data_IF_883386972722
#
_entry.id   IF_883386972722
#
_cell.length_a   1.000
_cell.length_b   1.000
_cell.length_c   1.000
_cell.angle_alpha   90.00
_cell.angle_beta   90.00
_cell.angle_gamma   90.00
#
_symmetry.space_group_name_H-M   'P 1'
#
loop_
_entity.id
_entity.type
_entity.pdbx_description
1 polymer ?
#
# COMPACT_ATOMS: atom_id res chain seq x y z
N UNK A 1 -30.59 -23.84 44.27
CA UNK A 1 -29.22 -24.06 44.65
C UNK A 1 -28.76 -25.63 43.95
N UNK A 2 -27.26 -25.36 43.22
CA UNK A 2 -26.32 -26.66 42.56
C UNK A 2 -26.98 -26.72 41.11
N UNK A 3 -26.08 -26.04 40.22
CA UNK A 3 -25.50 -26.45 38.97
C UNK A 3 -24.89 -28.06 39.22
N UNK A 4 -25.16 -28.44 37.91
CA UNK A 4 -23.79 -29.53 37.46
C UNK A 4 -24.01 -29.36 35.86
N UNK A 5 -22.45 -28.68 35.30
CA UNK A 5 -22.32 -29.56 34.16
C UNK A 5 -21.75 -30.46 34.16
N UNK A 6 -22.37 -30.86 33.22
CA UNK A 6 -21.32 -32.10 32.64
C UNK A 6 -20.08 -31.77 30.62
N UNK A 7 -19.20 -31.81 31.73
CA UNK A 7 -18.26 -31.64 30.19
C UNK A 7 -18.63 -32.91 29.46
N UNK A 8 -18.22 -32.24 27.80
CA UNK A 8 -17.90 -33.48 27.06
C UNK A 8 -16.97 -32.75 25.99
N UNK A 9 -16.21 -33.79 25.82
CA UNK A 9 -14.47 -33.71 25.78
C UNK A 9 -14.14 -33.52 23.98
N UNK A 10 -13.36 -32.63 23.86
CA UNK A 10 -12.66 -32.40 22.72
C UNK A 10 -12.28 -33.90 22.35
N UNK A 11 -11.72 -34.28 20.89
CA UNK A 11 -11.80 -35.21 20.42
C UNK A 11 -10.86 -34.93 19.26
N UNK A 12 -9.32 -34.86 19.48
CA UNK A 12 -8.10 -34.50 18.58
C UNK A 12 -7.31 -36.52 18.44
N UNK A 13 -7.14 -36.74 17.16
CA UNK A 13 -6.85 -36.27 15.84
C UNK A 13 -6.79 -37.89 14.81
N UNK A 14 -6.37 -37.46 13.31
CA UNK A 14 -5.42 -37.84 12.87
C UNK A 14 -5.57 -37.54 11.17
N UNK A 15 -4.51 -36.33 10.99
CA UNK A 15 -3.18 -36.99 10.15
C UNK A 15 -3.34 -37.05 9.10
N UNK A 16 -3.48 -36.18 8.15
CA UNK A 16 -2.55 -36.12 6.46
C UNK A 16 -3.17 -35.03 5.31
N UNK A 17 -3.11 -34.10 5.53
CA UNK A 17 -2.90 -33.09 4.72
C UNK A 17 -2.72 -31.53 5.37
N UNK A 18 -1.98 -30.80 4.56
CA UNK A 18 -2.17 -29.51 5.45
C UNK A 18 -3.33 -29.16 4.93
N UNK A 19 -4.37 -28.02 5.88
CA UNK A 19 -5.52 -27.45 5.74
C UNK A 19 -5.27 -26.67 4.84
N UNK A 20 -6.02 -26.38 3.62
CA UNK A 20 -6.12 -25.24 2.52
C UNK A 20 -6.32 -24.23 3.70
N UNK A 21 -5.35 -23.20 3.35
CA UNK A 21 -6.23 -21.63 4.11
C UNK A 21 -7.18 -21.70 3.89
N UNK A 22 -8.25 -21.39 4.75
CA UNK A 22 -9.87 -21.69 4.78
C UNK A 22 -9.98 -19.87 3.95
N UNK A 23 -10.43 -19.97 2.89
CA UNK A 23 -10.18 -18.63 1.90
C UNK A 23 -10.59 -17.38 3.34
N UNK A 24 -10.20 -16.03 3.31
CA UNK A 24 -10.45 -14.92 4.67
C UNK A 24 -11.86 -14.53 3.72
N UNK A 25 -11.97 -13.48 5.20
CA UNK A 25 -13.21 -13.06 5.19
C UNK A 25 -13.06 -11.78 4.22
N UNK A 26 -13.60 -11.26 2.97
CA UNK A 26 -13.96 -9.98 2.74
C UNK A 26 -13.83 -8.51 3.63
N UNK A 27 -13.06 -7.49 3.64
CA UNK A 27 -12.90 -6.50 5.31
C UNK A 27 -12.34 -5.30 4.64
N UNK A 28 -13.01 -4.37 5.29
CA UNK A 28 -12.22 -3.09 5.56
C UNK A 28 -11.58 -2.60 6.85
N UNK A 29 -10.43 -2.41 7.05
CA UNK A 29 -9.91 -1.99 8.60
C UNK A 29 -9.78 -1.06 8.51
N UNK A 30 -9.53 0.30 9.37
CA UNK A 30 -9.19 1.55 9.56
C UNK A 30 -8.87 1.53 11.09
N UNK A 31 -7.29 2.06 10.95
CA UNK A 31 -6.48 2.42 12.28
C UNK A 31 -5.11 3.41 11.99
N UNK A 32 -4.30 3.34 13.03
CA UNK A 32 -3.30 4.17 12.93
C UNK A 32 -2.32 2.94 12.32
N UNK A 33 -1.45 3.63 11.11
CA UNK A 33 0.10 2.67 10.41
C UNK A 33 0.99 2.23 12.38
N UNK A 34 1.31 1.25 11.83
CA UNK A 34 2.87 0.88 12.93
C UNK A 34 3.45 0.36 11.68
N UNK A 35 5.12 1.20 11.56
CA UNK A 35 5.89 0.45 10.84
C UNK A 35 6.74 -0.57 11.82
N UNK A 36 6.92 -2.10 10.82
CA UNK A 36 8.08 -2.47 11.96
C UNK A 36 8.95 -2.47 10.93
N UNK A 37 9.09 -2.74 9.80
CA UNK A 37 10.12 -2.50 9.14
C UNK A 37 9.89 -1.42 7.94
N UNK A 38 10.95 -0.51 7.79
CA UNK A 38 10.74 0.82 6.78
C UNK A 38 11.45 0.31 5.24
N UNK A 39 10.85 0.93 4.48
CA UNK A 39 11.40 1.24 3.32
C UNK A 39 12.23 2.17 2.90
N UNK A 40 12.80 3.17 4.07
CA UNK A 40 13.59 4.08 3.87
C UNK A 40 14.91 3.70 5.36
N UNK A 41 14.78 2.38 6.05
CA UNK A 41 15.77 1.92 6.74
C UNK A 41 17.37 2.04 6.70
N UNK A 42 17.73 1.95 5.64
CA UNK A 42 19.09 2.28 5.37
C UNK A 42 19.43 3.40 4.34
N UNK A 43 18.63 4.06 4.08
CA UNK A 43 18.85 4.99 2.92
C UNK A 43 19.19 6.20 3.57
N UNK A 44 20.71 7.04 3.00
CA UNK A 44 21.29 8.36 3.34
C UNK A 44 20.71 9.25 2.79
N UNK A 45 20.37 10.80 3.06
CA UNK A 45 20.30 11.82 1.95
C UNK A 45 19.41 13.10 2.79
N UNK A 46 18.77 14.17 2.06
CA UNK A 46 18.66 15.02 2.79
C UNK A 46 16.69 14.91 1.53
N UNK A 47 16.30 13.91 2.05
CA UNK A 47 14.59 13.60 0.90
C UNK A 47 13.28 13.81 2.10
N UNK A 48 12.20 14.24 1.86
CA UNK A 48 11.38 14.91 2.87
C UNK A 48 10.90 12.82 3.14
N UNK A 49 11.37 12.32 2.19
CA UNK A 49 11.06 10.70 2.85
C UNK A 49 11.97 10.22 4.09
N UNK A 50 12.55 11.25 4.55
CA UNK A 50 13.84 10.52 5.85
C UNK A 50 13.10 11.10 6.57
N UNK A 51 11.96 11.78 7.20
CA UNK A 51 11.55 12.71 8.63
C UNK A 51 11.16 10.98 9.34
N UNK A 52 10.39 10.32 8.94
CA UNK A 52 9.84 8.61 9.98
C UNK A 52 9.98 7.69 8.93
N UNK A 53 10.01 6.60 9.61
CA UNK A 53 9.94 5.69 8.73
C UNK A 53 8.48 5.42 8.19
N UNK A 54 8.71 4.90 6.88
CA UNK A 54 7.53 4.94 5.91
C UNK A 54 7.31 3.28 5.55
N UNK A 55 5.90 3.18 6.02
CA UNK A 55 5.19 1.77 5.41
C UNK A 55 4.91 1.23 4.06
N UNK A 56 4.48 2.36 3.06
CA UNK A 56 4.12 2.37 1.83
C UNK A 56 4.42 3.60 1.05
N UNK A 57 5.74 3.27 0.12
CA UNK A 57 6.21 4.32 -0.75
C UNK A 57 5.98 4.37 -2.03
N UNK A 58 4.75 5.32 -3.16
CA UNK A 58 4.23 5.32 -4.11
C UNK A 58 5.54 6.03 -4.56
N UNK A 59 5.94 6.36 -5.68
CA UNK A 59 6.31 7.57 -6.17
C UNK A 59 6.87 7.75 -8.23
N UNK A 60 6.65 8.36 -8.41
CA UNK A 60 7.42 8.38 -10.02
C UNK A 60 8.05 9.57 -10.74
N UNK A 61 8.58 9.15 -11.24
CA UNK A 61 9.83 10.18 -12.17
C UNK A 61 9.09 10.58 -13.90
N UNK A 62 9.14 12.08 -13.42
CA UNK A 62 8.79 12.65 -14.55
C UNK A 62 10.18 13.72 -15.25
N UNK A 63 10.08 13.49 -16.82
CA UNK A 63 10.69 14.36 -17.43
C UNK A 63 10.08 15.40 -18.40
N UNK A 64 11.01 16.57 -18.71
CA UNK A 64 10.57 17.21 -19.87
C UNK A 64 11.57 17.81 -20.59
N UNK A 65 11.68 18.14 -21.46
CA UNK A 65 13.00 18.65 -22.89
C UNK A 65 13.10 20.35 -22.51
N UNK A 66 11.69 21.15 -22.65
CA UNK A 66 11.88 22.69 -22.17
C UNK A 66 11.02 22.83 -21.16
N UNK A 67 11.75 23.69 -20.47
CA UNK A 67 10.00 24.12 -19.62
C UNK A 67 8.97 24.84 -20.30
N UNK A 68 9.01 24.63 -21.40
CA UNK A 68 7.23 24.46 -22.31
C UNK A 68 6.47 23.22 -22.26
N UNK A 69 6.92 22.23 -22.17
CA UNK A 69 6.75 21.64 -22.46
C UNK A 69 5.95 21.19 -21.01
N UNK A 70 5.27 19.75 -21.44
CA UNK A 70 4.80 19.32 -20.44
C UNK A 70 5.46 18.24 -19.57
N UNK A 71 5.00 17.82 -18.62
CA UNK A 71 6.07 16.85 -18.16
C UNK A 71 5.41 15.51 -18.26
N UNK A 72 5.96 14.77 -18.80
CA UNK A 72 5.55 13.17 -19.09
C UNK A 72 6.42 11.79 -18.03
N UNK A 73 5.57 10.95 -17.70
CA UNK A 73 5.87 10.39 -16.58
C UNK A 73 6.72 9.06 -17.75
N UNK A 74 8.08 9.05 -16.81
CA UNK A 74 9.00 8.27 -17.43
C UNK A 74 9.23 6.66 -16.88
N UNK A 75 9.06 6.93 -15.09
CA UNK A 75 9.34 5.49 -14.53
C UNK A 75 7.89 5.65 -12.96
N UNK A 76 7.63 4.88 -12.64
CA UNK A 76 6.85 4.79 -11.56
C UNK A 76 7.22 3.49 -10.94
N UNK A 77 7.29 3.58 -9.81
CA UNK A 77 7.21 2.42 -8.60
C UNK A 77 6.13 2.64 -7.18
N UNK A 78 6.30 1.19 -6.77
CA UNK A 78 5.68 1.20 -5.21
C UNK A 78 6.77 0.21 -4.51
N UNK A 79 7.07 0.69 -3.33
CA UNK A 79 7.45 -0.28 -2.64
C UNK A 79 7.27 -0.28 -1.14
N UNK A 80 7.17 -1.60 -0.30
CA UNK A 80 6.07 -1.81 0.89
C UNK A 80 7.19 -2.31 1.65
N UNK A 81 7.19 -1.69 3.10
CA UNK A 81 7.89 -2.21 4.14
C UNK A 81 7.15 -3.37 4.71
N UNK A 82 7.60 -3.57 6.29
CA UNK A 82 6.37 -4.15 7.32
C UNK A 82 5.82 -3.26 7.81
N UNK A 83 4.57 -3.43 8.00
CA UNK A 83 3.64 -2.60 8.74
C UNK A 83 2.71 -3.36 9.35
N UNK A 84 1.43 -2.95 10.52
CA UNK A 84 0.25 -3.13 10.79
C UNK A 84 -0.60 -2.13 11.07
N UNK A 85 -2.03 -2.36 11.04
CA UNK A 85 -2.86 -1.25 11.44
C UNK A 85 -3.32 -1.65 13.08
N UNK A 86 -3.14 -0.45 13.84
CA UNK A 86 -3.67 -1.06 14.71
C UNK A 86 -5.26 0.68 15.04
N UNK A 87 -5.78 -0.81 15.42
CA UNK A 87 -7.16 0.32 15.33
C UNK A 87 -7.77 0.17 16.87
N UNK A 88 -6.97 0.34 17.51
CA UNK A 88 -6.86 0.33 19.30
C UNK A 88 -7.40 -0.70 20.11
N UNK A 89 -7.70 -1.87 19.46
CA UNK A 89 -8.49 -3.08 19.82
C UNK A 89 -7.67 -4.29 19.78
N UNK A 90 -6.85 -4.12 18.21
CA UNK A 90 -6.20 -5.50 17.68
C UNK A 90 -5.23 -4.44 16.83
N UNK A 91 -4.00 -5.25 16.36
CA UNK A 91 -2.84 -5.10 15.31
C UNK A 91 -3.23 -5.99 14.10
N UNK A 92 -3.61 -5.25 13.04
CA UNK A 92 -3.93 -6.71 11.83
C UNK A 92 -2.46 -6.04 10.93
N UNK A 93 -1.74 -7.43 10.32
CA UNK A 93 -0.57 -6.88 9.61
C UNK A 93 -1.44 -6.73 8.45
N UNK A 94 -0.59 -5.81 7.70
CA UNK A 94 -0.90 -5.82 6.38
C UNK A 94 0.14 -6.64 5.30
N UNK A 95 -0.39 -7.75 4.52
CA UNK A 95 0.31 -8.70 3.41
C UNK A 95 0.68 -7.88 2.37
N UNK A 96 1.13 -6.71 2.48
CA UNK A 96 1.39 -5.37 0.76
C UNK A 96 2.26 -6.27 -0.19
N UNK A 97 2.71 -7.79 0.03
CA UNK A 97 3.65 -8.43 -1.27
C UNK A 97 3.00 -8.27 -2.04
N UNK A 98 1.70 -8.88 -2.29
CA UNK A 98 0.37 -8.94 -3.30
C UNK A 98 0.49 -7.37 -3.98
N UNK A 99 0.49 -6.73 -3.41
CA UNK A 99 0.64 -4.98 -4.30
C UNK A 99 1.51 -5.31 -4.76
N UNK A 100 2.72 -4.96 -4.31
CA UNK A 100 4.07 -4.90 -4.90
C UNK A 100 4.39 -6.08 -6.05
N UNK A 101 3.55 -7.55 -6.35
CA UNK A 101 3.91 -8.14 -6.98
C UNK A 101 3.09 -7.81 -8.10
N UNK A 102 2.22 -7.19 -7.97
CA UNK A 102 1.03 -7.03 -8.64
C UNK A 102 0.98 -5.90 -9.60
N UNK A 103 1.89 -5.04 -8.81
CA UNK A 103 1.76 -3.30 -9.16
C UNK A 103 3.17 -2.46 -9.39
N UNK A 104 4.58 -3.37 -8.72
CA UNK A 104 5.69 -2.68 -8.79
C UNK A 104 6.84 -3.22 -7.82
N UNK A 105 8.01 -3.86 -8.52
CA UNK A 105 9.11 -4.54 -7.91
C UNK A 105 9.60 -3.48 -8.44
N UNK A 106 10.19 -2.34 -8.96
CA UNK A 106 11.30 -1.43 -9.26
C UNK A 106 11.52 -0.85 -8.04
N UNK A 107 12.62 -0.66 -7.10
CA UNK A 107 12.68 0.33 -6.30
C UNK A 107 13.47 1.32 -6.64
N UNK A 108 12.76 2.42 -5.86
CA UNK A 108 13.34 4.15 -6.31
C UNK A 108 14.99 4.06 -6.33
N UNK A 109 15.53 3.08 -5.82
CA UNK A 109 17.09 3.26 -5.09
C UNK A 109 17.62 2.61 -6.10
N UNK A 110 17.10 1.40 -6.98
CA UNK A 110 17.59 0.73 -8.00
C UNK A 110 17.69 1.03 -9.35
N UNK A 111 17.29 2.10 -9.75
CA UNK A 111 17.08 3.11 -10.95
C UNK A 111 18.50 3.20 -11.10
N UNK A 112 18.37 2.63 -12.93
CA UNK A 112 19.64 2.99 -13.44
C UNK A 112 19.27 4.11 -14.60
N UNK A 113 20.28 4.60 -15.33
CA UNK A 113 20.26 5.74 -16.88
C UNK A 113 18.82 4.63 -18.05
N UNK A 114 18.83 3.27 -17.81
CA UNK A 114 18.04 3.04 -18.87
C UNK A 114 16.70 2.95 -18.70
N UNK A 115 16.24 3.04 -17.18
CA UNK A 115 14.82 3.44 -16.64
C UNK A 115 14.61 4.97 -17.13
N UNK A 116 15.20 5.50 -17.02
CA UNK A 116 15.05 7.30 -17.41
C UNK A 116 14.79 7.05 -19.13
N UNK A 117 14.74 6.22 -20.10
CA UNK A 117 14.68 6.35 -21.04
C UNK A 117 12.54 6.41 -21.24
N UNK A 118 11.89 6.26 -20.52
CA UNK A 118 10.71 6.38 -20.58
C UNK A 118 9.97 5.01 -20.94
N UNK A 119 11.16 3.67 -21.26
CA UNK A 119 10.36 2.89 -21.44
C UNK A 119 9.73 1.72 -20.78
N UNK A 120 10.27 2.04 -19.53
CA UNK A 120 9.98 1.46 -17.76
C UNK A 120 8.40 1.95 -17.58
N UNK A 121 7.74 2.56 -17.96
CA UNK A 121 6.38 3.35 -17.12
C UNK A 121 5.41 2.20 -17.19
N UNK A 122 5.29 1.79 -16.08
CA UNK A 122 4.04 0.64 -15.57
C UNK A 122 2.71 1.54 -15.48
N UNK A 123 1.80 1.30 -16.43
CA UNK A 123 0.53 1.87 -16.32
C UNK A 123 -0.24 1.32 -15.04
N UNK A 124 0.04 0.15 -14.85
CA UNK A 124 -0.94 -0.12 -13.19
C UNK A 124 -0.73 1.00 -12.22
N UNK A 125 0.92 1.61 -12.37
CA UNK A 125 0.79 2.55 -11.14
C UNK A 125 0.56 4.28 -11.95
N UNK A 126 -0.66 4.58 -13.30
CA UNK A 126 -0.79 5.20 -13.81
C UNK A 126 -2.22 5.18 -13.48
N UNK A 127 -2.65 5.53 -12.32
CA UNK A 127 -4.38 6.09 -12.80
C UNK A 127 -4.54 7.33 -13.53
N UNK A 128 -5.57 7.14 -14.47
CA UNK A 128 -5.95 7.92 -15.39
C UNK A 128 -6.02 9.68 -15.15
N UNK A 129 -6.04 9.81 -13.99
CA UNK A 129 -6.41 11.47 -13.18
C UNK A 129 -5.48 11.93 -12.26
N UNK A 130 -4.36 11.51 -12.40
CA UNK A 130 -3.28 12.01 -11.00
C UNK A 130 -3.20 11.56 -9.89
N UNK A 131 -4.46 10.08 -9.37
CA UNK A 131 -3.45 9.29 -8.49
C UNK A 131 -3.04 7.88 -9.24
N UNK A 132 -1.65 7.97 -8.24
CA UNK A 132 -0.55 6.67 -8.86
C UNK A 132 -1.65 5.02 -8.83
N UNK A 133 -1.93 5.05 -8.28
CA UNK A 133 -2.70 3.14 -8.38
C UNK A 133 -3.86 3.58 -8.08
N UNK A 134 -4.77 2.34 -8.78
CA UNK A 134 -5.69 2.02 -8.76
C UNK A 134 -6.33 1.31 -7.47
N UNK A 135 -5.52 0.55 -6.88
CA UNK A 135 -4.70 -0.28 -5.43
C UNK A 135 -4.30 0.80 -4.39
N UNK A 136 -4.15 1.90 -4.31
CA UNK A 136 -3.22 3.00 -3.35
C UNK A 136 -3.23 4.31 -3.68
N UNK A 137 -3.81 4.98 -2.61
CA UNK A 137 -4.47 5.62 -2.40
C UNK A 137 -4.19 6.76 -1.50
N UNK A 138 -3.15 7.67 -1.92
CA UNK A 138 -2.61 8.64 -1.00
C UNK A 138 -2.28 10.12 -1.01
N UNK A 139 -3.03 10.97 -0.41
CA UNK A 139 -3.20 12.61 -0.39
C UNK A 139 -2.63 13.20 0.48
N UNK A 140 -2.25 12.20 1.32
CA UNK A 140 -1.64 13.74 2.67
C UNK A 140 -0.37 13.95 2.52
N UNK A 141 0.53 12.95 2.51
CA UNK A 141 1.67 13.10 2.25
C UNK A 141 3.04 12.72 0.60
N UNK A 142 2.85 14.02 0.45
CA UNK A 142 3.36 14.67 -0.79
C UNK A 142 4.57 14.79 -0.98
N UNK A 143 5.42 14.43 -1.54
CA UNK A 143 6.79 15.89 -2.02
C UNK A 143 7.11 15.77 -3.54
N UNK A 144 7.59 16.53 -4.40
CA UNK A 144 7.91 16.72 -5.19
C UNK A 144 9.48 17.55 -5.32
N UNK A 145 10.29 16.40 -6.08
CA UNK A 145 11.66 17.42 -5.52
C UNK A 145 12.67 17.17 -7.05
N UNK A 146 13.08 17.68 -7.39
CA UNK A 146 14.09 17.71 -8.76
C UNK A 146 15.12 16.77 -8.48
N UNK A 147 15.06 15.75 -9.50
CA UNK A 147 15.87 14.47 -9.11
C UNK A 147 17.58 14.65 -8.83
N UNK A 148 17.87 15.57 -9.89
CA UNK A 148 19.21 15.97 -9.83
C UNK A 148 20.03 16.61 -7.95
N UNK A 149 18.61 17.08 -7.40
CA UNK A 149 18.96 17.36 -6.33
C UNK A 149 18.79 16.57 -4.76
N UNK A 150 18.68 15.53 -5.75
CA UNK A 150 18.23 14.00 -4.23
C UNK A 150 19.75 13.47 -4.19
N UNK A 151 20.24 12.48 -3.16
CA UNK A 151 21.23 11.74 -3.51
C UNK A 151 20.85 10.27 -3.81
N UNK A 152 19.55 10.39 -4.15
CA UNK A 152 19.44 8.67 -4.35
C UNK A 152 19.61 8.34 -6.01
N UNK A 153 20.49 9.18 -6.34
CA UNK A 153 20.77 8.75 -7.86
C UNK A 153 21.62 8.09 -7.71
N UNK A 154 22.18 7.03 -8.41
CA UNK A 154 23.52 6.47 -9.05
C UNK A 154 23.89 7.67 -9.93
N UNK A 155 25.84 7.52 -9.80
CA UNK A 155 26.30 8.35 -10.82
C UNK A 155 26.22 8.32 -12.25
N UNK A 156 25.71 6.74 -12.89
CA UNK A 156 25.45 6.44 -13.87
C UNK A 156 23.87 7.11 -14.65
N UNK A 157 23.31 7.44 -13.31
CA UNK A 157 21.86 8.17 -13.36
C UNK A 157 22.38 9.59 -13.63
N UNK A 158 22.68 10.43 -12.86
CA UNK A 158 23.53 12.09 -12.87
C UNK A 158 24.26 11.65 -14.45
N UNK A 159 24.90 11.26 -14.99
CA UNK A 159 25.65 11.34 -16.52
C UNK A 159 24.66 11.42 -17.39
N UNK A 160 23.41 10.69 -17.31
CA UNK A 160 22.25 10.34 -18.16
C UNK A 160 21.41 11.75 -18.33
N UNK A 161 21.09 12.49 -17.05
CA UNK A 161 20.45 13.85 -17.08
C UNK A 161 21.42 14.78 -17.52
N UNK A 162 22.33 14.86 -17.36
CA UNK A 162 23.44 15.78 -17.26
C UNK A 162 23.59 15.67 -18.91
N UNK A 163 23.89 14.59 -19.72
CA UNK A 163 24.00 14.22 -21.39
C UNK A 163 23.05 14.66 -21.94
N UNK A 164 21.35 14.31 -21.41
CA UNK A 164 20.06 14.30 -21.76
C UNK A 164 19.91 15.86 -21.89
N UNK A 165 20.40 16.78 -20.97
CA UNK A 165 20.17 18.43 -20.58
C UNK A 165 18.17 18.51 -20.08
N UNK A 166 17.78 17.34 -20.02
CA UNK A 166 16.40 17.04 -19.50
C UNK A 166 16.08 17.42 -17.94
N UNK A 167 14.64 18.04 -17.98
CA UNK A 167 14.60 18.35 -16.57
C UNK A 167 14.14 16.84 -16.01
N UNK A 168 14.00 16.66 -14.36
CA UNK A 168 13.43 15.29 -14.01
C UNK A 168 13.22 15.90 -12.63
N UNK A 169 11.53 15.34 -12.28
CA UNK A 169 11.22 15.30 -11.59
C UNK A 169 11.04 14.23 -10.76
N UNK A 170 11.47 13.87 -9.36
CA UNK A 170 10.56 13.09 -8.45
C UNK A 170 9.48 13.33 -7.75
N UNK A 171 8.47 12.64 -7.94
CA UNK A 171 7.19 13.01 -7.08
C UNK A 171 6.98 11.81 -6.39
N UNK A 172 6.46 11.90 -5.05
CA UNK A 172 6.75 10.67 -4.16
C UNK A 172 5.38 10.95 -3.34
N UNK A 173 4.67 9.97 -2.97
CA UNK A 173 3.34 9.25 -2.22
C UNK A 173 4.09 9.16 -0.74
N UNK A 174 3.87 8.97 0.38
CA UNK A 174 4.38 7.82 1.56
C UNK A 174 3.47 8.04 2.77
N UNK A 175 2.96 6.66 2.78
CA UNK A 175 2.21 6.35 4.33
C UNK A 175 3.25 6.49 5.39
N UNK A 176 3.74 7.16 6.35
CA UNK A 176 4.24 6.81 7.54
C UNK A 176 4.42 6.63 8.36
N UNK A 177 4.75 6.20 9.62
CA UNK A 177 4.50 5.80 11.07
C UNK A 177 3.77 6.54 11.55
N UNK A 178 2.40 6.04 12.01
CA UNK A 178 1.34 7.22 13.06
C UNK A 178 0.70 7.49 11.90
N UNK A 179 0.58 7.34 10.73
CA UNK A 179 -0.75 7.93 9.62
C UNK A 179 -2.16 7.03 9.92
N UNK A 180 -3.18 7.96 9.91
CA UNK A 180 -4.40 7.17 9.63
C UNK A 180 -4.57 6.38 8.08
N UNK A 181 -4.57 5.02 8.43
CA UNK A 181 -4.52 4.30 7.05
C UNK A 181 -5.81 3.49 7.36
N UNK A 182 -6.71 3.19 5.78
CA UNK A 182 -7.55 2.49 5.41
C UNK A 182 -6.93 1.81 4.45
N UNK A 183 -7.47 0.18 4.88
CA UNK A 183 -7.08 -1.29 4.19
C UNK A 183 -7.79 -2.15 4.22
N UNK A 184 -8.97 -2.33 2.58
CA UNK A 184 -9.38 -3.35 2.09
C UNK A 184 -9.02 -4.37 1.45
N UNK A 185 -9.22 -5.42 1.63
CA UNK A 185 -8.80 -6.75 1.35
C UNK A 185 -9.34 -8.15 2.37
N UNK A 186 -8.50 -9.10 2.07
CA UNK A 186 -9.53 -10.19 2.40
C UNK A 186 -8.54 -10.91 3.72
N UNK A 187 -9.15 -10.73 4.75
CA UNK A 187 -8.63 -10.96 6.52
C UNK A 187 -8.77 -12.80 6.59
N UNK A 188 -7.43 -12.84 6.69
CA UNK A 188 -6.75 -14.54 7.70
C UNK A 188 -6.56 -14.08 8.59
N UNK A 189 -7.05 -15.16 9.02
CA UNK A 189 -6.82 -15.33 11.01
C UNK A 189 -6.39 -16.90 10.61
N UNK A 190 -5.06 -17.14 10.93
CA UNK A 190 -3.87 -17.90 11.22
C UNK A 190 -3.65 -18.30 12.88
N UNK A 191 -3.77 -18.88 14.29
CA UNK A 191 -3.26 -19.72 14.99
C UNK A 191 -2.61 -18.46 15.88
N UNK A 192 -3.86 -17.05 15.13
CA UNK A 192 -3.46 -16.06 16.40
C UNK A 192 -2.53 -15.05 15.47
N UNK A 193 -2.13 -15.41 14.45
CA UNK A 193 -1.77 -14.15 13.34
C UNK A 193 -3.38 -14.09 12.30
N UNK A 194 -3.12 -12.29 12.82
CA UNK A 194 -4.58 -11.79 11.97
C UNK A 194 -3.71 -10.97 10.78
N UNK A 195 -4.43 -11.20 9.62
CA UNK A 195 -3.61 -10.65 8.42
C UNK A 195 -4.52 -9.99 7.34
N UNK A 196 -4.64 -8.73 6.71
CA UNK A 196 -5.00 -9.11 5.34
C UNK A 196 -4.37 -8.64 4.61
N UNK A 197 -4.71 -9.47 3.10
CA UNK A 197 -3.74 -9.54 1.72
C UNK A 197 -4.88 -9.19 0.89
N UNK A 198 -4.25 -8.97 -0.49
CA UNK A 198 -5.60 -9.23 -1.59
C UNK A 198 -5.08 -10.35 -2.33
N UNK A 199 -5.93 -10.97 -2.89
CA UNK A 199 -6.36 -12.60 -3.35
C UNK A 199 -6.42 -11.84 -5.13
N UNK A 200 -6.71 -12.70 -6.48
CA UNK A 200 -7.69 -12.70 -7.35
C UNK A 200 -8.94 -12.02 -7.34
N UNK A 201 -9.62 -12.74 -5.91
CA UNK A 201 -10.86 -12.45 -5.65
C UNK A 201 -11.55 -11.40 -5.18
N UNK A 202 -10.37 -10.76 -3.86
CA UNK A 202 -10.65 -9.50 -3.49
C UNK A 202 -9.45 -8.98 -3.59
N UNK A 203 -9.10 -7.94 -4.69
CA UNK A 203 -7.93 -7.05 -4.64
C UNK A 203 -7.36 -6.10 -2.95
N UNK A 204 -6.35 -6.00 -3.06
CA UNK A 204 -6.03 -5.43 -1.79
C UNK A 204 -6.30 -3.62 -2.79
N UNK A 205 -7.05 -2.95 -1.22
CA UNK A 205 -6.83 -1.35 -1.89
C UNK A 205 -6.09 -0.60 -0.42
N UNK A 206 -5.22 0.19 -0.98
CA UNK A 206 -4.78 0.95 0.51
C UNK A 206 -5.45 2.02 0.70
N UNK A 207 -5.48 3.64 1.66
CA UNK A 207 -5.71 5.09 1.29
C UNK A 207 -5.41 5.56 2.85
N UNK A 208 -5.22 6.86 2.82
CA UNK A 208 -4.70 7.70 3.87
C UNK A 208 -5.89 8.36 4.49
N UNK A 209 -7.01 8.61 3.55
CA UNK A 209 -8.36 9.22 3.59
C UNK A 209 -9.07 8.72 4.60
N UNK A 210 -9.21 7.51 5.14
CA UNK A 210 -10.48 7.40 5.65
C UNK A 210 -10.94 6.40 4.84
N UNK A 211 -12.00 5.61 5.26
CA UNK A 211 -13.12 4.45 4.93
C UNK A 211 -14.17 5.14 3.63
N UNK A 212 -14.32 6.36 4.03
CA UNK A 212 -15.71 6.76 3.17
C UNK A 212 -14.70 7.06 1.98
N UNK A 213 -13.24 7.61 1.76
CA UNK A 213 -13.15 7.96 0.31
C UNK A 213 -12.15 7.41 0.10
N UNK A 214 -11.69 5.85 0.66
CA UNK A 214 -11.86 4.79 -0.35
C UNK A 214 -12.83 3.95 -0.69
N UNK A 215 -14.39 4.16 -0.06
CA UNK A 215 -15.07 3.49 -0.56
C UNK A 215 -15.91 4.54 -1.72
N UNK A 216 -15.79 5.31 -1.91
CA UNK A 216 -16.14 6.43 -2.84
C UNK A 216 -15.05 5.92 -4.03
N UNK A 217 -13.88 6.43 -3.90
CA UNK A 217 -12.91 6.04 -4.88
C UNK A 217 -13.07 4.06 -5.46
N UNK A 218 -13.52 3.48 -5.14
CA UNK A 218 -13.53 2.00 -5.42
C UNK A 218 -15.26 2.07 -5.90
N UNK A 219 -15.99 2.81 -5.24
CA UNK A 219 -17.39 3.00 -6.16
C UNK A 219 -17.67 3.54 -7.70
N UNK A 220 -16.28 4.61 -7.91
CA UNK A 220 -15.71 5.45 -8.59
C UNK A 220 -15.40 4.88 -9.90
N UNK A 221 -14.82 3.65 -9.45
CA UNK A 221 -13.80 2.87 -10.31
C UNK A 221 -14.73 1.63 -11.23
N UNK A 222 -15.58 1.11 -10.37
CA UNK A 222 -17.17 0.65 -10.98
C UNK A 222 -17.62 0.95 -11.60
N UNK A 223 -18.12 2.27 -12.06
CA UNK A 223 -18.70 2.88 -12.94
C UNK A 223 -17.95 3.11 -14.56
N UNK A 224 -16.17 3.23 -14.61
CA UNK A 224 -15.63 3.29 -15.29
C UNK A 224 -15.40 1.77 -16.02
N UNK A 225 -15.11 1.02 -15.24
CA UNK A 225 -14.95 -0.09 -15.73
C UNK A 225 -15.76 -1.28 -16.17
N UNK A 226 -17.04 -1.01 -16.03
CA UNK A 226 -18.22 -1.51 -16.85
C UNK A 226 -18.31 -2.91 -16.53
N UNK A 227 -17.86 -3.68 -15.46
CA UNK A 227 -17.48 -4.94 -14.99
C UNK A 227 -19.11 -5.11 -13.99
N UNK A 228 -19.75 -5.50 -13.75
CA UNK A 228 -20.66 -6.06 -12.77
C UNK A 228 -20.20 -7.10 -11.81
N UNK A 229 -19.48 -7.17 -11.07
CA UNK A 229 -18.72 -7.79 -10.14
C UNK A 229 -18.50 -7.32 -8.90
N UNK A 230 -18.79 -6.93 -7.72
CA UNK A 230 -20.07 -8.20 -6.89
C UNK A 230 -20.79 -7.28 -6.23
N UNK A 231 -22.07 -7.48 -5.73
CA UNK A 231 -22.81 -6.67 -4.82
C UNK A 231 -22.16 -7.32 -3.54
N UNK A 232 -21.40 -6.72 -2.73
CA UNK A 232 -21.35 -7.03 -0.85
C UNK A 232 -20.65 -5.91 -0.56
N UNK A 233 -20.35 -4.62 -1.09
CA UNK A 233 -19.67 -3.55 -0.30
C UNK A 233 -19.91 -3.09 0.94
N UNK A 234 -21.29 -3.07 1.25
CA UNK A 234 -22.07 -3.14 2.72
C UNK A 234 -21.81 -3.68 3.56
N UNK A 235 -21.62 -5.19 3.26
CA UNK A 235 -21.10 -6.15 4.61
C UNK A 235 -19.76 -6.13 5.24
N UNK A 236 -19.45 -5.69 5.83
CA UNK A 236 -19.36 -5.56 7.34
C UNK A 236 -18.30 -4.13 7.53
N UNK A 237 -18.58 -3.07 8.11
CA UNK A 237 -17.97 -2.36 9.10
C UNK A 237 -17.67 -2.88 10.27
N UNK A 238 -17.06 -4.14 10.53
CA UNK A 238 -16.75 -4.62 11.93
C UNK A 238 -16.53 -3.33 12.72
N UNK A 239 -16.75 -2.44 13.26
CA UNK A 239 -16.16 -1.46 14.62
C UNK A 239 -16.60 -2.33 15.24
N UNK A 240 -15.41 -2.61 16.28
CA UNK A 240 -14.70 -2.78 17.21
C UNK A 240 -14.74 -1.55 18.16
N UNK A 241 -15.96 -1.10 18.88
CA UNK A 241 -16.03 0.23 19.90
C UNK A 241 -16.36 -0.60 21.27
N UNK A 242 -15.53 -0.73 21.93
CA UNK A 242 -15.65 -0.95 23.25
C UNK A 242 -15.29 0.06 24.26
N UNK A 243 -16.33 0.67 24.43
CA UNK A 243 -16.81 1.72 25.47
C UNK A 243 -16.34 1.20 26.55
N UNK A 244 -15.20 1.54 27.10
CA UNK A 244 -14.50 1.25 29.01
C UNK A 244 -15.24 1.98 29.89
N UNK A 245 -16.47 1.67 29.89
CA UNK A 245 -17.25 1.86 31.44
C UNK A 245 -16.03 2.18 32.54
N UNK A 246 -15.68 2.93 33.00
CA UNK A 246 -14.87 3.24 34.15
C UNK A 246 -15.83 3.06 35.35
N UNK A 247 -15.77 1.79 35.75
CA UNK A 247 -16.21 1.93 37.54
C UNK A 247 -15.33 2.07 38.44
#
# INVERSE_FOLDING_TARGET
MRIRRAQTAISTVDTGGAPDPVGGREETVAGELRVEKSVNENRRGETVIESAPIGLLLWRIRSRSDPSDGWTTVETGLEAGEFSIDTGNETIRVDADWLVDQHGDTSLWSLSAADLKGYGVRESLLAKTGSLSEAVYLQNDRDTVSLTNTDILSAEVGDEIERTGQQYQLETWSLPDGASCTVHGELIVDRGDIRIRGSDDVPMTIGDDGPESLERTLRGELFTSGVYAAGSLLASLGFLYVSVAVL
#
